data_IF_826919652431
#
_entry.id   IF_826919652431
#
_cell.length_a   1.000
_cell.length_b   1.000
_cell.length_c   1.000
_cell.angle_alpha   90.00
_cell.angle_beta   90.00
_cell.angle_gamma   90.00
#
_symmetry.space_group_name_H-M   'P 1'
#
loop_
_entity.id
_entity.type
_entity.pdbx_description
1 polymer ?
#
# COMPACT_ATOMS: atom_id res chain seq x y z
N UNK A 1 -27.99 -9.65 2.11
CA UNK A 1 -26.82 -10.01 2.49
C UNK A 1 -25.58 -8.98 1.96
N UNK A 2 -25.11 -8.81 3.75
CA UNK A 2 -24.27 -7.25 3.43
C UNK A 2 -22.72 -7.72 2.45
N UNK A 3 -22.47 -6.79 1.54
CA UNK A 3 -21.49 -6.87 0.57
C UNK A 3 -20.32 -7.11 1.08
N UNK A 4 -19.69 -8.21 0.84
CA UNK A 4 -18.39 -8.51 1.80
C UNK A 4 -17.15 -8.09 1.30
N UNK A 5 -17.88 -7.51 -0.19
CA UNK A 5 -16.85 -6.96 -0.95
C UNK A 5 -16.49 -5.71 -0.81
N UNK A 6 -16.62 -4.49 -0.09
CA UNK A 6 -17.10 -3.09 -0.02
C UNK A 6 -15.48 -2.69 1.18
N UNK A 7 -14.53 -2.54 -0.02
CA UNK A 7 -13.38 -2.01 0.21
C UNK A 7 -13.12 -1.52 1.29
N UNK A 8 -12.24 -0.64 2.64
CA UNK A 8 -12.34 -0.13 3.59
C UNK A 8 -12.15 1.11 3.00
N UNK A 9 -11.54 1.84 1.89
CA UNK A 9 -11.31 2.72 1.61
C UNK A 9 -10.89 2.48 -0.10
N UNK A 10 -10.89 3.35 -1.23
CA UNK A 10 -10.69 3.61 -2.43
C UNK A 10 -9.61 3.04 -2.52
N UNK A 11 -9.18 1.69 -3.62
CA UNK A 11 -8.36 1.37 -4.32
C UNK A 11 -7.29 1.97 -4.88
N UNK A 12 -5.96 1.63 -4.77
CA UNK A 12 -4.81 2.64 -5.73
C UNK A 12 -5.09 2.72 -6.86
N UNK A 13 -5.20 3.48 -7.55
CA UNK A 13 -5.99 3.82 -9.46
C UNK A 13 -4.86 3.14 -10.17
N UNK A 14 -4.57 2.51 -11.46
CA UNK A 14 -3.46 2.61 -12.10
C UNK A 14 -2.49 3.80 -12.25
N UNK A 15 -3.12 5.02 -12.85
CA UNK A 15 -2.38 6.30 -12.75
C UNK A 15 -2.34 6.76 -11.54
N UNK A 16 -2.23 6.83 -10.58
CA UNK A 16 -1.45 7.15 -9.41
C UNK A 16 -2.10 8.30 -9.01
N UNK A 17 -3.24 8.74 -9.37
CA UNK A 17 -3.81 10.24 -9.16
C UNK A 17 -4.66 10.06 -7.62
N UNK A 18 -5.20 9.09 -7.30
CA UNK A 18 -5.09 8.77 -5.68
C UNK A 18 -3.89 8.31 -4.86
N UNK A 19 -2.91 8.56 -5.38
CA UNK A 19 -1.46 7.65 -4.10
C UNK A 19 -1.37 8.29 -3.04
N UNK A 20 -1.73 9.70 -2.66
CA UNK A 20 -1.27 10.82 -1.57
C UNK A 20 -2.41 10.16 -0.61
N UNK A 21 -3.47 10.38 -1.35
CA UNK A 21 -4.59 9.71 -0.26
C UNK A 21 -4.63 8.21 -0.06
N UNK A 22 -4.37 7.22 -0.88
CA UNK A 22 -4.10 5.85 -0.48
C UNK A 22 -3.49 5.14 0.16
N UNK A 23 -2.20 6.20 0.41
CA UNK A 23 -0.97 6.09 0.91
C UNK A 23 -1.37 6.53 2.38
N UNK A 24 -1.79 7.41 2.71
CA UNK A 24 -2.50 8.10 4.26
C UNK A 24 -3.53 6.96 4.31
N UNK A 25 -4.18 6.57 4.02
CA UNK A 25 -5.67 5.82 4.14
C UNK A 25 -4.89 4.27 4.69
N UNK A 26 -4.06 3.70 3.77
CA UNK A 26 -3.10 2.37 3.87
C UNK A 26 -2.02 2.17 5.55
N UNK A 27 -1.52 3.73 5.74
CA UNK A 27 -0.70 3.98 6.78
C UNK A 27 -1.68 3.97 8.20
N UNK A 28 -2.78 4.43 8.02
CA UNK A 28 -3.66 4.84 9.41
C UNK A 28 -4.50 3.00 9.69
N UNK A 29 -4.25 2.38 8.85
CA UNK A 29 -5.48 1.17 9.01
C UNK A 29 -3.81 0.15 9.48
N UNK A 30 -2.52 0.72 9.14
CA UNK A 30 -1.72 -0.15 9.39
C UNK A 30 -1.65 0.16 10.75
N UNK A 31 -0.94 1.31 11.18
CA UNK A 31 -0.86 1.78 12.50
C UNK A 31 -1.62 1.69 13.40
N UNK A 32 -3.50 1.93 13.25
CA UNK A 32 -4.29 1.01 14.34
C UNK A 32 -4.03 -0.02 14.41
N UNK A 33 -3.37 -1.24 13.30
CA UNK A 33 -3.87 -2.51 13.88
C UNK A 33 -2.16 -2.84 14.47
N UNK A 34 -0.92 -1.85 14.51
CA UNK A 34 0.51 -2.26 14.97
C UNK A 34 1.15 -2.83 13.53
N UNK A 35 0.70 -2.82 12.43
CA UNK A 35 1.30 -3.33 11.30
C UNK A 35 1.95 -2.35 10.35
N UNK A 36 2.27 -1.07 11.35
CA UNK A 36 3.41 -0.32 10.32
C UNK A 36 4.65 -0.75 10.14
N UNK A 37 5.40 -1.52 11.32
CA UNK A 37 6.33 -2.19 10.64
C UNK A 37 7.15 -2.95 9.82
N UNK A 38 5.59 -3.57 9.37
CA UNK A 38 5.54 -4.35 8.05
C UNK A 38 5.95 -3.70 6.49
N UNK A 39 6.07 -2.30 6.51
CA UNK A 39 6.20 -1.25 5.59
C UNK A 39 7.64 -0.97 5.18
N UNK A 40 7.73 -0.90 6.63
CA UNK A 40 8.94 0.38 7.04
C UNK A 40 10.32 -0.59 6.96
N UNK A 41 10.90 0.32 6.11
CA UNK A 41 12.44 -0.46 5.94
C UNK A 41 13.42 -0.20 7.05
N UNK A 42 12.91 -1.07 8.50
CA UNK A 42 13.98 -0.97 9.19
C UNK A 42 14.57 -2.55 9.57
N UNK A 43 15.69 -2.18 10.39
CA UNK A 43 16.97 -3.02 10.39
C UNK A 43 16.91 -4.16 11.68
N UNK A 44 16.20 -3.75 12.67
CA UNK A 44 15.73 -4.02 13.69
C UNK A 44 14.29 -4.27 14.15
N UNK A 45 13.44 -4.29 13.73
CA UNK A 45 12.66 -4.76 14.03
C UNK A 45 11.79 -5.91 13.45
N UNK A 46 12.02 -7.30 14.48
CA UNK A 46 11.47 -8.76 13.53
C UNK A 46 9.94 -8.31 13.98
N UNK A 47 9.20 -8.06 12.63
CA UNK A 47 8.46 -8.21 12.46
C UNK A 47 7.92 -9.70 11.99
N UNK A 48 7.49 -10.34 12.62
CA UNK A 48 6.20 -11.77 12.32
C UNK A 48 5.81 -11.56 11.06
N UNK A 49 6.13 -12.86 10.60
CA UNK A 49 5.45 -13.53 9.08
C UNK A 49 4.15 -13.74 9.06
N UNK A 50 3.56 -13.16 9.76
CA UNK A 50 2.01 -13.32 10.12
C UNK A 50 1.47 -11.80 9.68
N UNK A 51 1.93 -10.96 10.56
CA UNK A 51 2.43 -9.49 10.40
C UNK A 51 2.70 -9.40 8.62
N UNK A 52 3.58 -9.92 8.71
CA UNK A 52 3.84 -9.21 6.81
C UNK A 52 2.74 -9.87 6.12
N UNK A 53 2.33 -10.81 6.56
CA UNK A 53 1.38 -11.37 5.04
C UNK A 53 -0.09 -11.24 5.43
N UNK A 54 -0.48 -10.30 6.96
CA UNK A 54 -1.99 -9.27 7.21
C UNK A 54 -1.62 -8.03 6.85
N UNK A 55 -0.35 -7.40 6.41
CA UNK A 55 0.02 -6.31 5.90
C UNK A 55 0.23 -6.64 4.24
N UNK A 56 0.49 -7.64 3.66
CA UNK A 56 0.84 -8.23 2.40
C UNK A 56 -0.84 -7.97 1.82
N UNK A 57 -1.80 -8.65 2.36
CA UNK A 57 -2.85 -9.32 1.87
C UNK A 57 -3.78 -7.58 2.10
N UNK A 58 -3.69 -6.97 3.18
CA UNK A 58 -4.56 -5.46 2.76
C UNK A 58 -4.06 -4.42 2.02
N UNK A 59 -2.36 -4.86 1.74
CA UNK A 59 -2.30 -3.78 0.19
C UNK A 59 -2.63 -4.20 -0.98
N UNK A 60 -2.95 -5.20 -0.83
CA UNK A 60 -3.43 -6.57 -2.64
C UNK A 60 -4.22 -6.13 -2.49
N UNK A 61 -5.09 -6.19 -1.52
CA UNK A 61 -6.50 -5.70 -1.12
C UNK A 61 -7.15 -4.37 -2.26
N UNK A 62 -6.27 -3.34 -1.72
CA UNK A 62 -6.59 -2.47 -1.74
C UNK A 62 -5.50 -1.69 -2.79
N UNK A 63 -5.04 -2.34 -4.06
CA UNK A 63 -4.39 -1.79 -5.10
C UNK A 63 -5.21 -2.28 -6.12
N UNK A 64 -5.58 -1.29 -7.44
CA UNK A 64 -5.98 -2.01 -8.99
C UNK A 64 -5.73 -3.10 -9.07
N UNK A 65 -6.13 -4.17 -10.00
CA UNK A 65 -6.03 -5.29 -10.29
C UNK A 65 -4.87 -5.56 -11.27
N UNK A 66 -4.80 -4.34 -12.12
CA UNK A 66 -3.48 -4.15 -13.30
C UNK A 66 -2.47 -4.27 -12.61
N UNK A 67 -1.90 -3.31 -11.07
CA UNK A 67 -0.83 -3.52 -9.89
C UNK A 67 -0.99 -4.54 -9.52
N UNK A 68 -1.68 -5.45 -9.12
CA UNK A 68 -1.52 -6.77 -8.45
C UNK A 68 -1.13 -7.59 -9.40
N UNK A 69 -1.34 -7.57 -10.72
CA UNK A 69 -0.67 -8.39 -11.64
C UNK A 69 0.65 -8.09 -11.97
N UNK A 70 1.09 -7.07 -11.93
CA UNK A 70 2.14 -6.47 -12.15
C UNK A 70 2.94 -6.76 -11.21
N UNK A 71 2.62 -6.39 -10.23
CA UNK A 71 3.99 -7.12 -8.83
C UNK A 71 3.40 -8.01 -7.77
N UNK A 72 3.13 -9.13 -9.15
CA UNK A 72 2.42 -10.58 -8.13
C UNK A 72 3.43 -10.97 -7.64
N UNK A 73 4.92 -10.91 -8.37
CA UNK A 73 6.32 -11.62 -7.61
C UNK A 73 6.74 -10.96 -6.34
N UNK A 74 6.31 -9.79 -5.61
CA UNK A 74 6.54 -8.84 -4.87
C UNK A 74 5.64 -9.84 -3.41
N UNK A 75 6.80 -10.59 -2.53
CA UNK A 75 6.14 -11.73 -1.35
C UNK A 75 5.90 -10.77 -0.60
N UNK A 76 7.58 -9.76 0.05
CA UNK A 76 7.01 -8.71 1.01
C UNK A 76 6.95 -7.47 0.52
N UNK A 77 6.11 -7.28 1.80
CA UNK A 77 4.78 -6.13 1.88
C UNK A 77 5.68 -4.36 1.63
N UNK A 78 6.88 -4.86 2.41
CA UNK A 78 7.95 -3.57 2.30
C UNK A 78 8.79 -2.81 0.94
N UNK A 79 9.27 -4.34 0.56
CA UNK A 79 9.48 -4.10 -0.99
C UNK A 79 8.65 -3.63 -1.98
N UNK A 80 7.34 -4.49 -1.78
CA UNK A 80 5.68 -3.60 -2.73
C UNK A 80 5.60 -2.22 -2.13
N UNK A 81 5.82 -1.87 -1.25
CA UNK A 81 5.51 -0.57 -0.50
C UNK A 81 6.56 0.23 -1.34
N UNK A 82 7.70 0.11 -1.43
CA UNK A 82 8.62 0.72 -1.72
C UNK A 82 8.04 0.92 -3.48
N UNK A 83 8.01 0.11 -3.82
CA UNK A 83 7.79 0.15 -5.39
C UNK A 83 7.07 0.90 -6.05
N UNK A 84 6.08 1.15 -5.24
CA UNK A 84 4.44 1.79 -5.48
C UNK A 84 5.10 3.13 -4.95
N UNK A 85 6.11 3.59 -4.50
CA UNK A 85 6.53 4.81 -3.95
C UNK A 85 7.37 5.14 -5.35
N UNK A 86 8.39 4.82 -5.22
CA UNK A 86 9.36 4.91 -6.55
C UNK A 86 8.80 5.22 -7.66
N UNK A 87 7.14 4.56 -7.91
CA UNK A 87 6.56 4.86 -9.33
C UNK A 87 5.71 6.18 -9.04
N UNK A 88 4.91 6.09 -8.14
CA UNK A 88 4.09 7.51 -7.77
C UNK A 88 4.37 8.46 -7.07
N UNK A 89 5.16 8.39 -6.25
CA UNK A 89 5.97 9.80 -5.51
C UNK A 89 6.32 11.13 -6.00
N UNK A 90 7.27 10.48 -7.37
CA UNK A 90 7.57 11.66 -8.46
C UNK A 90 6.09 12.20 -9.27
N UNK A 91 5.03 11.35 -8.92
CA UNK A 91 4.29 12.13 -10.28
C UNK A 91 3.41 13.04 -9.00
N UNK A 92 3.24 13.20 -7.91
CA UNK A 92 2.65 13.97 -7.27
C UNK A 92 3.84 15.43 -6.96
N UNK A 93 5.07 15.24 -7.05
CA UNK A 93 5.97 16.49 -7.20
C UNK A 93 5.78 17.38 -8.06
N UNK A 94 4.87 16.36 -9.68
CA UNK A 94 5.08 17.21 -10.44
C UNK A 94 3.59 18.39 -10.55
N UNK A 95 2.44 17.55 -9.94
CA UNK A 95 1.29 17.66 -9.63
C UNK A 95 0.96 19.11 -8.71
N UNK A 96 2.34 19.01 -7.52
CA UNK A 96 2.37 19.65 -6.25
C UNK A 96 3.48 21.23 -7.25
N UNK A 97 3.50 20.99 -8.19
CA UNK A 97 4.63 22.33 -8.43
C UNK A 97 3.54 23.36 -9.33
N UNK A 98 2.95 22.11 -10.17
CA UNK A 98 1.97 23.18 -10.85
C UNK A 98 0.38 23.78 -10.45
N UNK A 99 0.27 23.39 -9.03
CA UNK A 99 -0.69 24.36 -8.21
C UNK A 99 -0.49 25.75 -7.35
#
# INVERSE_FOLDING_TARGET
MSNLNKLDFTALEVSGRNYLKWVQDVKLHLTAKNLRPAIEKEMDNLVGEDEKATAMIFIRRHIHDALQTEYLAKEDPCALWVTLADRFDHQNDIVLLEA
#
